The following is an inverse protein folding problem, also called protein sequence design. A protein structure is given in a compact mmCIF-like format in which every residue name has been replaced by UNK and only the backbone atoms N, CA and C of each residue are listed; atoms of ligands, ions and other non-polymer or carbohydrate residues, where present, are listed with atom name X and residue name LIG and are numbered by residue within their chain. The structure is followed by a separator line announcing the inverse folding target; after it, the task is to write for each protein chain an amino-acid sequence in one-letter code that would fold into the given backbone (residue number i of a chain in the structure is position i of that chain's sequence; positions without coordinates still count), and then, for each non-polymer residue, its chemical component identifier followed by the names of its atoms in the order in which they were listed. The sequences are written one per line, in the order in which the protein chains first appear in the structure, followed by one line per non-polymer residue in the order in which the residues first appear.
data_IF_686139337336
#
_entry.id   IF_686139337336
#
_cell.length_a   1.000
_cell.length_b   1.000
_cell.length_c   1.000
_cell.angle_alpha   90.00
_cell.angle_beta   90.00
_cell.angle_gamma   90.00
#
_symmetry.space_group_name_H-M   'P 1'
#
loop_
_entity.id
_entity.type
_entity.pdbx_description
1 polymer ?
#
# COMPACT_ATOMS: atom_id res chain seq x y z
N UNK A 1 -41.59 -48.63 12.66
CA UNK A 1 -40.51 -47.35 13.66
C UNK A 1 -39.01 -48.23 13.40
N UNK A 2 -38.12 -46.98 13.42
CA UNK A 2 -36.93 -47.40 12.29
C UNK A 2 -36.11 -48.30 12.14
N UNK A 3 -35.47 -49.28 11.61
CA UNK A 3 -34.69 -49.79 11.53
C UNK A 3 -33.14 -49.42 10.93
N UNK A 4 -32.25 -48.93 12.20
CA UNK A 4 -31.10 -48.14 11.28
C UNK A 4 -30.12 -49.61 10.98
N UNK A 5 -30.06 -49.02 9.84
CA UNK A 5 -28.92 -50.03 9.32
C UNK A 5 -27.63 -49.90 9.74
N UNK A 6 -27.10 -50.95 9.97
CA UNK A 6 -26.00 -51.51 10.49
C UNK A 6 -24.52 -50.72 9.42
N UNK A 7 -24.89 -50.77 7.92
CA UNK A 7 -24.23 -49.88 7.15
C UNK A 7 -24.30 -48.24 7.38
N UNK A 8 -25.22 -47.72 8.26
CA UNK A 8 -24.82 -46.28 7.61
C UNK A 8 -24.56 -46.20 9.36
N UNK A 9 -24.72 -47.32 10.31
CA UNK A 9 -23.58 -46.73 11.61
C UNK A 9 -22.10 -46.80 10.69
N UNK A 10 -21.38 -47.92 10.29
CA UNK A 10 -20.47 -48.06 9.69
C UNK A 10 -20.11 -47.15 8.77
N UNK A 11 -20.87 -46.49 8.04
CA UNK A 11 -20.49 -45.15 6.75
C UNK A 11 -20.15 -43.91 7.66
N UNK A 12 -20.58 -42.94 9.31
CA UNK A 12 -20.45 -43.01 10.26
C UNK A 12 -19.50 -42.93 10.50
N UNK A 13 -19.18 -44.15 11.26
CA UNK A 13 -17.70 -44.17 12.28
C UNK A 13 -16.43 -44.26 10.58
N UNK A 14 -16.75 -44.72 9.46
CA UNK A 14 -15.67 -44.63 8.23
C UNK A 14 -15.29 -43.09 8.16
N UNK A 15 -16.54 -42.13 7.78
CA UNK A 15 -16.49 -40.68 7.88
C UNK A 15 -15.76 -40.28 9.00
N UNK A 16 -16.17 -40.69 10.63
CA UNK A 16 -15.14 -40.06 11.16
C UNK A 16 -13.85 -40.18 11.66
N UNK A 17 -13.41 -41.93 11.17
CA UNK A 17 -12.27 -42.26 10.59
C UNK A 17 -10.92 -41.84 9.55
N UNK A 18 -11.39 -41.68 8.15
CA UNK A 18 -11.03 -40.46 7.19
C UNK A 18 -11.06 -39.18 7.22
N UNK A 19 -11.19 -38.43 8.59
CA UNK A 19 -10.70 -36.96 8.76
C UNK A 19 -9.50 -37.02 8.96
N UNK A 20 -8.54 -36.86 8.25
CA UNK A 20 -7.23 -37.05 8.03
C UNK A 20 -7.42 -35.52 7.53
N UNK A 21 -6.80 -35.16 8.87
CA UNK A 21 -6.20 -33.52 9.00
C UNK A 21 -4.55 -33.86 7.92
N UNK A 22 -5.07 -33.31 6.87
CA UNK A 22 -3.88 -32.96 5.60
C UNK A 22 -2.59 -32.10 7.17
N UNK A 23 -1.85 -32.56 7.57
CA UNK A 23 -1.14 -32.40 7.84
C UNK A 23 0.19 -31.77 6.90
N UNK A 24 -0.12 -30.51 6.30
CA UNK A 24 0.76 -30.07 5.40
C UNK A 24 2.49 -30.65 5.80
N UNK A 25 2.65 -31.82 5.60
CA UNK A 25 4.20 -32.56 6.39
C UNK A 25 5.30 -31.50 5.32
N UNK A 26 5.16 -29.90 5.32
CA UNK A 26 6.06 -29.30 4.87
C UNK A 26 6.34 -27.97 6.39
N UNK A 27 7.54 -28.63 6.86
CA UNK A 27 7.93 -27.53 7.83
C UNK A 27 7.49 -26.78 8.70
N UNK A 28 6.92 -27.57 9.73
CA UNK A 28 7.01 -27.20 10.94
C UNK A 28 5.99 -26.00 10.94
N UNK A 29 5.17 -25.78 10.14
CA UNK A 29 3.61 -24.15 10.10
C UNK A 29 2.92 -24.65 9.82
N UNK A 30 1.84 -24.09 10.59
CA UNK A 30 0.26 -24.67 10.54
C UNK A 30 -0.35 -23.44 10.28
N UNK A 31 -1.67 -23.48 8.86
CA UNK A 31 -2.38 -22.20 9.12
C UNK A 31 -3.12 -22.07 10.39
N UNK A 32 -3.48 -20.67 10.45
CA UNK A 32 -4.41 -19.83 11.73
C UNK A 32 -5.24 -19.57 11.25
N UNK A 33 -6.74 -20.05 10.82
CA UNK A 33 -7.78 -20.13 10.37
C UNK A 33 -8.80 -18.43 10.82
N UNK A 34 -8.50 -18.02 12.06
CA UNK A 34 -8.82 -16.84 12.83
C UNK A 34 -7.99 -15.47 12.13
N UNK A 35 -7.14 -15.65 11.62
CA UNK A 35 -6.20 -14.83 11.08
C UNK A 35 -6.62 -14.88 9.14
N UNK A 36 -7.41 -15.93 8.82
CA UNK A 36 -7.54 -16.05 7.65
C UNK A 36 -8.35 -15.71 6.75
N UNK A 37 -8.56 -15.14 5.94
CA UNK A 37 -10.02 -14.35 5.18
C UNK A 37 -9.77 -15.50 3.77
N UNK A 38 -10.86 -15.73 3.26
CA UNK A 38 -11.36 -17.03 2.42
C UNK A 38 -12.88 -16.37 1.58
N UNK A 39 -13.05 -17.07 0.40
CA UNK A 39 -14.17 -17.07 -0.12
C UNK A 39 -15.14 -17.92 0.72
N UNK A 40 -16.51 -18.21 0.70
CA UNK A 40 -17.31 -16.89 0.42
C UNK A 40 -17.39 -15.96 1.65
N UNK A 41 -17.18 -14.29 1.02
CA UNK A 41 -16.86 -13.55 2.17
C UNK A 41 -18.46 -13.62 2.80
N UNK A 42 -20.03 -12.96 2.40
CA UNK A 42 -20.65 -12.83 2.61
C UNK A 42 -21.42 -13.28 3.58
N UNK A 43 -21.19 -14.52 3.85
CA UNK A 43 -20.98 -15.47 4.59
C UNK A 43 -20.70 -15.20 5.97
N UNK A 44 -18.98 -14.67 5.82
CA UNK A 44 -18.03 -15.03 6.92
C UNK A 44 -18.27 -13.01 7.55
N UNK A 45 -18.75 -12.51 6.83
CA UNK A 45 -19.44 -11.20 7.44
C UNK A 45 -20.74 -10.77 7.76
N UNK A 46 -21.69 -11.72 7.60
CA UNK A 46 -22.80 -11.97 8.11
C UNK A 46 -23.65 -12.22 9.35
N UNK A 47 -22.03 -13.40 10.14
CA UNK A 47 -21.94 -13.77 11.44
C UNK A 47 -21.48 -13.15 12.41
N UNK A 48 -22.31 -12.77 13.31
CA UNK A 48 -21.43 -12.13 14.35
C UNK A 48 -20.39 -12.37 15.42
N UNK A 49 -19.45 -13.49 14.53
CA UNK A 49 -18.44 -14.18 14.70
C UNK A 49 -17.25 -14.00 13.66
N UNK A 50 -17.76 -12.54 12.98
CA UNK A 50 -16.63 -12.69 12.03
C UNK A 50 -15.24 -12.01 12.86
N UNK A 51 -14.00 -12.99 12.11
CA UNK A 51 -12.80 -11.98 12.40
C UNK A 51 -12.15 -11.21 12.04
N UNK A 52 -12.81 -10.53 11.20
CA UNK A 52 -12.70 -9.33 10.23
C UNK A 52 -13.73 -8.17 10.54
N UNK A 53 -13.01 -7.01 10.80
CA UNK A 53 -14.10 -5.79 10.92
C UNK A 53 -13.90 -4.94 9.51
N UNK A 54 -14.90 -4.34 8.64
CA UNK A 54 -14.90 -3.20 7.67
C UNK A 54 -14.78 -2.12 8.57
N UNK A 55 -14.10 -1.69 7.90
CA UNK A 55 -14.21 0.22 8.35
C UNK A 55 -14.14 1.14 6.91
N UNK A 56 -15.01 2.50 6.94
CA UNK A 56 -14.61 3.93 5.82
C UNK A 56 -15.45 2.63 4.85
N UNK A 57 -14.98 2.78 3.76
CA UNK A 57 -16.06 2.88 2.13
C UNK A 57 -15.91 1.42 1.63
N UNK A 58 -14.97 0.71 2.47
CA UNK A 58 -14.46 -1.24 2.10
C UNK A 58 -16.08 -1.79 1.88
N UNK A 59 -16.29 -2.66 0.86
CA UNK A 59 -17.58 -3.06 0.75
C UNK A 59 -17.18 -4.28 0.35
N UNK A 60 -18.08 -5.32 0.44
CA UNK A 60 -17.82 -6.83 0.07
C UNK A 60 -18.96 -7.62 -0.75
N UNK A 61 -18.10 -7.97 -1.62
CA UNK A 61 -18.91 -9.15 -3.00
C UNK A 61 -18.54 -10.72 -2.69
N UNK A 62 -19.14 -11.55 -3.45
CA UNK A 62 -18.77 -12.79 -3.30
C UNK A 62 -17.18 -13.36 -3.94
N UNK A 63 -16.67 -12.50 -4.48
CA UNK A 63 -15.60 -12.32 -5.26
C UNK A 63 -13.82 -11.76 -4.56
N UNK A 64 -14.28 -10.71 -3.61
CA UNK A 64 -13.74 -9.96 -3.33
C UNK A 64 -13.81 -9.19 -2.16
N UNK A 65 -12.90 -8.85 -1.25
CA UNK A 65 -13.10 -7.68 -0.38
C UNK A 65 -12.94 -6.23 -0.61
N UNK A 66 -13.13 -5.23 -1.25
CA UNK A 66 -12.88 -4.30 -1.75
C UNK A 66 -12.33 -2.95 -1.11
N UNK A 67 -11.45 -2.56 -0.67
CA UNK A 67 -10.76 -1.51 0.44
C UNK A 67 -11.42 -0.07 -0.58
N UNK A 68 -10.96 0.27 -1.52
CA UNK A 68 -11.63 1.24 -2.20
C UNK A 68 -11.70 1.18 -3.73
N UNK A 69 -13.03 1.81 -4.29
CA UNK A 69 -13.14 1.72 -5.46
C UNK A 69 -12.77 2.73 -6.51
N UNK A 70 -12.20 2.63 -7.84
CA UNK A 70 -11.78 3.44 -8.65
C UNK A 70 -12.78 4.79 -8.83
N UNK A 71 -13.14 5.77 -7.83
CA UNK A 71 -13.35 6.92 -7.49
C UNK A 71 -12.69 7.53 -6.33
N UNK A 72 -12.71 9.14 -6.77
CA UNK A 72 -11.96 9.73 -6.03
C UNK A 72 -12.52 9.88 -4.58
N UNK A 73 -11.21 10.47 -3.54
CA UNK A 73 -11.76 10.44 -2.49
C UNK A 73 -12.01 9.26 -1.17
N UNK A 74 -11.63 8.11 -1.47
CA UNK A 74 -11.96 7.02 -0.85
C UNK A 74 -11.69 6.88 0.49
N UNK A 75 -11.37 6.16 1.33
CA UNK A 75 -11.09 5.29 2.71
C UNK A 75 -11.56 4.39 2.88
N UNK A 76 -10.96 3.20 3.19
CA UNK A 76 -11.32 2.06 3.96
C UNK A 76 -10.51 0.99 4.28
N UNK A 77 -10.81 0.38 5.20
CA UNK A 77 -9.99 -0.77 5.89
C UNK A 77 -10.43 -2.31 6.10
N UNK A 78 -10.15 -3.11 6.19
CA UNK A 78 -10.47 -4.80 7.16
C UNK A 78 -9.26 -4.96 7.85
N UNK A 79 -9.81 -5.26 9.16
CA UNK A 79 -9.59 -5.19 10.40
C UNK A 79 -9.53 -6.47 10.70
N UNK A 80 -8.69 -7.31 11.17
CA UNK A 80 -8.18 -8.55 12.19
C UNK A 80 -8.49 -8.11 13.45
N UNK A 81 -9.69 -8.87 14.25
CA UNK A 81 -10.41 -8.56 15.24
C UNK A 81 -9.51 -9.24 16.64
N UNK A 82 -8.90 -10.46 16.56
CA UNK A 82 -7.66 -11.07 17.11
C UNK A 82 -6.61 -10.50 17.50
N UNK A 83 -5.88 -10.82 18.32
CA UNK A 83 -4.59 -10.73 18.25
C UNK A 83 -3.35 -11.22 17.98
N UNK A 84 -2.62 -11.17 17.41
CA UNK A 84 -1.64 -12.49 17.22
C UNK A 84 -0.66 -12.61 17.80
N UNK A 85 -0.71 -13.98 18.55
CA UNK A 85 -0.47 -14.06 19.87
C UNK A 85 1.44 -14.88 20.00
N UNK A 86 1.09 -15.21 18.53
CA UNK A 86 2.58 -15.99 18.01
C UNK A 86 4.32 -15.00 17.55
N UNK A 87 4.63 -15.33 18.03
CA UNK A 87 6.29 -14.41 17.77
C UNK A 87 6.63 -14.34 16.35
N UNK A 88 6.82 -15.92 15.70
CA UNK A 88 6.78 -15.87 14.39
C UNK A 88 6.12 -16.33 13.43
N UNK A 89 5.18 -15.61 12.37
CA UNK A 89 4.56 -15.97 11.41
C UNK A 89 4.75 -15.38 9.79
N UNK A 90 3.54 -16.08 8.59
CA UNK A 90 4.05 -15.81 7.51
C UNK A 90 2.31 -15.34 6.83
N UNK A 91 2.25 -14.38 6.20
CA UNK A 91 1.04 -14.40 5.58
C UNK A 91 1.15 -14.23 4.25
N UNK A 92 0.37 -14.79 3.35
CA UNK A 92 -0.02 -15.07 1.64
C UNK A 92 -1.13 -14.08 1.60
N UNK A 93 -0.95 -13.02 0.68
CA UNK A 93 -2.01 -12.37 0.16
C UNK A 93 -2.81 -12.14 -1.30
N UNK A 94 -3.63 -12.65 -1.59
CA UNK A 94 -3.56 -12.67 -2.83
C UNK A 94 -4.72 -11.42 -2.72
N UNK A 95 -3.60 -10.18 -3.86
CA UNK A 95 -4.63 -8.95 -3.81
C UNK A 95 -4.91 -8.87 -5.37
N UNK A 96 -5.78 -7.99 -5.66
CA UNK A 96 -5.58 -6.96 -7.37
C UNK A 96 -5.98 -5.76 -6.92
N UNK A 97 -5.02 -4.87 -7.86
CA UNK A 97 -5.12 -3.11 -7.65
C UNK A 97 -5.49 -3.25 -9.26
N UNK A 98 -6.51 -2.24 -9.73
CA UNK A 98 -6.99 -1.93 -11.13
C UNK A 98 -8.03 -0.59 -11.16
N UNK A 99 -8.00 -0.21 -12.37
CA UNK A 99 -8.74 1.00 -12.68
C UNK A 99 -8.12 1.26 -14.14
N UNK A 100 -9.32 2.44 -14.20
CA UNK A 100 -9.91 2.74 -15.90
C UNK A 100 -8.63 3.58 -16.19
N UNK A 101 -7.32 3.94 -15.52
CA UNK A 101 -6.63 4.90 -15.86
C UNK A 101 -5.67 4.08 -15.75
N UNK A 102 -5.05 5.06 -17.53
CA UNK A 102 -3.98 4.14 -17.85
C UNK A 102 -1.95 4.68 -17.22
N UNK A 103 -2.22 6.37 -17.59
CA UNK A 103 -1.12 6.89 -16.91
C UNK A 103 -1.24 7.66 -15.32
N UNK A 104 -2.32 7.91 -15.11
CA UNK A 104 -2.63 8.64 -14.06
C UNK A 104 -3.69 7.38 -13.09
N UNK A 105 -3.29 7.07 -11.80
CA UNK A 105 -3.95 6.37 -11.07
C UNK A 105 -3.08 6.53 -10.02
N UNK A 106 -3.58 6.06 -8.38
CA UNK A 106 -3.02 5.73 -6.81
C UNK A 106 -4.41 5.76 -5.86
N UNK A 107 -3.76 5.76 -5.28
CA UNK A 107 -2.42 5.70 -4.69
C UNK A 107 -1.66 4.82 -3.73
N UNK A 108 -2.78 3.58 -4.02
CA UNK A 108 -2.24 2.19 -3.27
C UNK A 108 -3.02 1.74 -2.02
N UNK A 109 -2.48 0.59 -1.06
CA UNK A 109 -2.40 0.28 -0.36
C UNK A 109 -1.87 -0.34 1.01
N UNK A 110 -1.90 -0.20 1.84
CA UNK A 110 -1.12 -0.75 2.93
C UNK A 110 -1.59 -1.98 4.07
N UNK A 111 -0.72 -2.96 4.35
CA UNK A 111 -1.31 -3.95 5.07
C UNK A 111 -0.09 -3.75 6.53
N UNK A 112 -0.83 -4.51 7.52
CA UNK A 112 -0.83 -3.77 8.81
C UNK A 112 -0.49 -4.55 9.51
N UNK A 113 0.52 -4.51 10.68
CA UNK A 113 0.23 -5.68 11.61
C UNK A 113 0.74 -3.99 12.70
N UNK A 114 -0.36 -4.05 13.84
CA UNK A 114 -0.83 -2.88 14.42
C UNK A 114 -1.28 -2.73 15.65
N UNK A 115 -0.56 -1.91 16.61
CA UNK A 115 -1.31 -1.99 18.00
C UNK A 115 -2.90 -1.67 18.35
N UNK A 116 -3.45 -0.65 17.53
CA UNK A 116 -5.05 0.34 17.61
C UNK A 116 -5.41 -0.16 16.43
N UNK A 117 -6.36 -1.54 16.05
CA UNK A 117 -6.58 -1.86 14.67
C UNK A 117 -7.99 -0.52 14.29
N UNK A 118 -8.58 -0.84 13.33
CA UNK A 118 -9.84 0.45 12.68
C UNK A 118 -9.72 1.41 13.41
N UNK A 119 -8.69 2.40 13.19
CA UNK A 119 -8.62 3.53 12.58
C UNK A 119 -8.47 3.73 11.22
N UNK A 120 -9.04 5.29 11.12
CA UNK A 120 -9.09 5.87 10.03
C UNK A 120 -7.91 6.73 10.25
N UNK A 121 -7.10 7.26 9.07
CA UNK A 121 -6.42 8.41 8.84
C UNK A 121 -5.66 8.44 7.40
N UNK A 122 -4.66 9.39 7.33
CA UNK A 122 -4.14 9.88 5.82
C UNK A 122 -3.33 8.74 5.09
N UNK A 123 -2.71 7.82 6.33
CA UNK A 123 -1.26 6.85 5.54
C UNK A 123 -2.52 5.81 5.02
N UNK A 124 -2.79 5.87 4.03
CA UNK A 124 -3.40 4.46 3.02
C UNK A 124 -4.81 4.22 3.40
N UNK A 125 -5.45 5.47 4.42
CA UNK A 125 -6.96 5.16 4.74
C UNK A 125 -6.80 4.82 6.40
N UNK A 126 -5.40 4.68 6.88
CA UNK A 126 -5.45 4.44 8.22
C UNK A 126 -4.29 5.65 9.00
N UNK A 127 -4.41 5.26 10.69
CA UNK A 127 -4.17 6.84 11.05
C UNK A 127 -2.33 7.12 10.97
N UNK A 128 -1.97 7.65 10.86
CA UNK A 128 -0.24 8.43 10.89
C UNK A 128 0.11 8.06 12.29
N UNK A 129 1.46 8.07 12.53
CA UNK A 129 2.11 8.05 14.02
C UNK A 129 1.44 6.60 14.84
N UNK A 130 1.29 5.73 13.89
CA UNK A 130 1.02 4.04 14.54
C UNK A 130 2.09 3.28 15.56
N UNK A 131 1.83 2.45 16.06
CA UNK A 131 2.95 1.67 16.59
C UNK A 131 3.04 -0.01 16.05
N UNK A 132 3.99 -0.20 15.12
CA UNK A 132 3.90 -1.38 14.74
C UNK A 132 4.96 -1.72 13.34
N UNK A 133 4.37 -2.49 12.29
CA UNK A 133 4.80 -2.70 10.91
C UNK A 133 3.44 -2.35 9.84
N UNK A 134 4.12 -1.21 8.94
CA UNK A 134 3.69 -1.48 7.74
C UNK A 134 4.17 -1.92 6.04
N UNK A 135 3.65 -2.57 5.55
CA UNK A 135 3.72 -2.88 4.16
C UNK A 135 3.23 -2.02 3.23
N UNK A 136 3.57 -1.19 2.63
CA UNK A 136 2.97 -0.08 1.45
C UNK A 136 3.01 -0.55 0.59
N UNK A 137 2.08 -0.77 -0.26
CA UNK A 137 2.07 -0.90 -2.03
C UNK A 137 1.45 0.28 -2.70
N UNK A 138 2.70 0.89 -3.17
CA UNK A 138 2.29 2.31 -3.59
C UNK A 138 2.36 1.84 -5.00
N UNK A 139 1.15 2.30 -5.37
CA UNK A 139 0.70 2.93 -7.14
C UNK A 139 1.54 3.99 -7.70
N UNK A 140 1.53 4.87 -6.83
CA UNK A 140 1.86 6.42 -7.83
C UNK A 140 3.30 7.39 -6.82
N UNK A 141 3.72 7.91 -8.08
CA UNK A 141 4.73 8.72 -7.72
C UNK A 141 4.33 10.07 -7.09
N UNK A 142 4.35 10.06 -5.87
CA UNK A 142 4.11 11.84 -5.53
C UNK A 142 5.59 12.70 -5.50
N UNK A 143 6.99 12.26 -6.50
CA UNK A 143 7.77 12.79 -6.69
C UNK A 143 8.22 13.62 -7.80
N UNK A 144 8.86 14.59 -7.94
CA UNK A 144 9.14 15.45 -9.15
C UNK A 144 11.21 15.89 -9.04
N UNK A 145 11.35 14.85 -8.17
CA UNK A 145 13.11 15.39 -8.16
C UNK A 145 13.32 13.42 -7.86
N UNK A 146 14.67 13.37 -7.82
CA UNK A 146 15.61 12.60 -7.93
C UNK A 146 15.55 11.39 -7.04
N UNK A 147 14.12 10.63 -7.22
CA UNK A 147 14.02 9.37 -6.14
C UNK A 147 13.95 7.94 -7.10
N UNK A 148 14.83 7.26 -7.31
CA UNK A 148 15.30 6.79 -8.55
C UNK A 148 15.11 4.92 -8.46
N UNK A 149 13.58 4.88 -7.98
CA UNK A 149 12.64 3.99 -7.94
C UNK A 149 11.63 4.02 -8.88
N UNK A 150 11.16 2.89 -9.97
CA UNK A 150 9.92 3.47 -10.33
C UNK A 150 8.85 3.05 -9.97
N UNK A 151 7.18 3.54 -9.88
CA UNK A 151 6.29 2.80 -9.34
C UNK A 151 5.40 1.64 -10.37
N UNK A 152 4.90 0.65 -9.55
CA UNK A 152 4.36 0.36 -8.35
C UNK A 152 6.04 -0.51 -8.07
N UNK A 153 5.91 0.40 -6.27
CA UNK A 153 7.08 0.23 -5.37
C UNK A 153 6.27 -0.32 -4.11
N UNK A 154 7.02 -1.95 -3.63
CA UNK A 154 6.33 -1.97 -2.23
C UNK A 154 7.81 -1.71 -1.24
N UNK A 155 7.41 -0.97 0.07
CA UNK A 155 8.24 -1.05 0.95
C UNK A 155 7.71 -1.28 1.95
N UNK A 156 8.89 -1.15 3.36
CA UNK A 156 8.33 -1.22 4.80
C UNK A 156 8.65 -0.03 5.22
N UNK A 157 7.64 0.08 6.54
CA UNK A 157 7.88 1.03 7.89
C UNK A 157 7.60 0.06 8.95
N UNK A 158 8.72 0.90 10.17
CA UNK A 158 8.32 0.28 11.53
C UNK A 158 7.87 1.11 12.03
N UNK A 159 7.39 1.21 13.17
CA UNK A 159 6.83 3.23 13.57
C UNK A 159 6.63 2.62 14.55
N UNK A 160 7.22 3.77 16.31
CA UNK A 160 7.03 3.12 17.56
C UNK A 160 5.94 4.45 17.88
N UNK A 161 4.83 4.98 17.28
CA UNK A 161 4.14 6.33 17.36
C UNK A 161 5.37 7.43 17.08
N UNK A 162 6.43 7.68 16.88
CA UNK A 162 7.45 9.14 17.00
C UNK A 162 7.02 9.47 15.57
N UNK A 163 7.01 8.64 14.38
CA UNK A 163 7.32 8.92 12.97
C UNK A 163 6.40 9.50 12.21
N UNK A 164 6.18 10.35 11.34
CA UNK A 164 5.13 10.87 10.37
C UNK A 164 5.36 10.06 9.12
N UNK A 165 4.82 9.72 8.44
CA UNK A 165 4.49 8.98 6.85
C UNK A 165 4.30 9.83 5.99
N UNK A 166 5.57 10.50 5.89
CA UNK A 166 5.27 11.88 4.51
C UNK A 166 5.41 11.42 2.89
N UNK A 167 3.52 11.52 2.83
CA UNK A 167 3.37 11.40 1.46
C UNK A 167 3.58 12.11 0.29
N UNK A 168 3.80 13.20 0.17
CA UNK A 168 4.69 14.03 -0.51
C UNK A 168 6.03 13.72 -1.09
N UNK A 169 6.71 12.48 0.01
CA UNK A 169 7.82 11.90 -0.50
C UNK A 169 8.40 10.30 -0.44
N UNK A 170 6.26 10.11 -0.94
CA UNK A 170 6.45 8.44 -0.79
C UNK A 170 6.99 7.61 0.62
N UNK A 171 6.80 8.43 1.63
CA UNK A 171 7.33 7.40 2.60
C UNK A 171 8.94 7.38 2.65
N UNK A 172 9.98 7.77 1.19
CA UNK A 172 11.45 7.19 1.34
C UNK A 172 12.18 7.81 2.91
N UNK A 173 11.70 8.26 3.59
CA UNK A 173 12.65 9.21 4.74
C UNK A 173 12.28 7.93 6.17
N UNK A 174 11.07 7.30 5.57
CA UNK A 174 10.99 6.34 6.80
C UNK A 174 10.83 5.01 6.42
N UNK A 175 11.37 4.73 5.45
CA UNK A 175 11.52 3.57 4.54
C UNK A 175 12.59 2.15 5.09
N UNK A 176 12.55 1.14 5.52
CA UNK A 176 12.77 0.12 6.00
C UNK A 176 14.15 -0.65 4.82
N UNK A 177 13.23 -0.81 3.76
CA UNK A 177 13.14 -1.80 2.32
C UNK A 177 12.78 -1.19 1.41
N UNK A 178 13.00 -1.62 0.53
CA UNK A 178 11.54 -1.67 -1.07
C UNK A 178 12.18 -2.47 -2.13
N UNK A 179 11.18 -2.70 -2.66
CA UNK A 179 11.93 -2.98 -4.30
C UNK A 179 10.27 -2.42 -5.27
N UNK A 180 10.77 -2.66 -6.63
CA UNK A 180 9.43 -2.01 -7.43
C UNK A 180 9.00 -3.50 -8.10
N UNK A 181 7.62 -3.40 -8.39
CA UNK A 181 7.09 -4.68 -8.46
C UNK A 181 5.62 -3.96 -9.26
N UNK A 182 5.69 -4.20 -10.96
CA UNK A 182 4.78 -4.16 -11.25
C UNK A 182 3.31 -4.81 -10.97
N UNK A 183 2.63 -4.57 -9.84
CA UNK A 183 1.54 -5.35 -9.63
C UNK A 183 0.42 -5.02 -10.00
N UNK A 184 0.30 -3.83 -10.73
CA UNK A 184 -1.26 -2.79 -11.23
C UNK A 184 -1.31 -3.57 -12.64
N UNK A 185 -2.63 -3.49 -12.47
CA UNK A 185 -3.62 -4.35 -14.11
C UNK A 185 -2.98 -5.29 -14.46
N UNK A 186 -2.82 -6.20 -13.71
CA UNK A 186 -2.06 -7.58 -14.17
C UNK A 186 -3.70 -8.87 -14.51
N UNK A 187 -3.27 -9.67 -15.55
CA UNK A 187 -4.29 -10.29 -15.69
C UNK A 187 -3.68 -11.50 -15.10
N UNK A 188 -2.59 -11.70 -14.78
CA UNK A 188 -2.28 -13.23 -13.17
C UNK A 188 -2.87 -12.27 -12.06
N UNK A 189 -2.94 -13.87 -11.06
CA UNK A 189 -3.23 -13.31 -9.95
C UNK A 189 -1.71 -12.97 -9.35
N UNK A 190 -1.98 -11.40 -8.42
CA UNK A 190 -0.94 -11.15 -7.64
C UNK A 190 -1.18 -11.20 -6.27
N UNK A 191 -0.17 -11.95 -6.12
CA UNK A 191 0.63 -12.27 -4.11
C UNK A 191 1.09 -11.85 -3.74
N UNK A 192 1.56 -11.61 -2.76
CA UNK A 192 2.51 -11.17 -1.66
C UNK A 192 2.46 -11.80 -0.61
N UNK A 193 3.71 -12.47 -0.12
CA UNK A 193 4.41 -13.02 0.89
C UNK A 193 4.71 -12.32 1.94
N UNK A 194 4.51 -11.99 3.44
CA UNK A 194 5.07 -11.62 4.42
C UNK A 194 5.47 -12.24 5.37
N UNK A 195 6.64 -12.63 5.76
CA UNK A 195 7.24 -13.38 6.49
C UNK A 195 8.07 -12.83 7.98
N UNK A 196 7.85 -12.84 8.81
CA UNK A 196 7.73 -12.40 10.06
C UNK A 196 8.58 -13.32 11.01
N UNK A 197 10.49 -14.04 10.54
CA UNK A 197 10.69 -14.64 11.99
C UNK A 197 11.88 -14.42 12.01
N UNK A 198 12.40 -15.02 13.20
CA UNK A 198 13.91 -14.98 13.73
C UNK A 198 14.09 -13.34 13.86
N UNK A 199 13.34 -12.41 14.27
CA UNK A 199 13.32 -11.22 14.40
C UNK A 199 13.70 -10.47 12.58
N UNK A 200 13.57 -11.39 11.92
CA UNK A 200 13.76 -11.07 10.36
C UNK A 200 12.38 -10.77 9.45
N UNK A 201 12.70 -9.63 9.08
CA UNK A 201 11.14 -9.43 7.70
C UNK A 201 11.41 -9.95 6.48
N UNK A 202 10.65 -10.61 5.70
CA UNK A 202 11.03 -10.88 4.50
C UNK A 202 9.97 -10.72 3.25
N UNK A 203 9.94 -9.99 2.29
CA UNK A 203 8.70 -9.92 1.73
C UNK A 203 9.25 -10.36 0.51
N UNK A 204 8.37 -11.00 -0.33
CA UNK A 204 8.28 -11.89 -1.53
C UNK A 204 7.32 -11.71 -2.42
N UNK A 205 6.92 -11.77 -3.45
CA UNK A 205 5.99 -11.51 -4.19
C UNK A 205 5.80 -12.78 -5.52
N UNK A 206 4.64 -12.99 -6.39
CA UNK A 206 4.45 -13.65 -7.17
C UNK A 206 3.28 -12.98 -7.74
N UNK A 207 3.54 -12.14 -9.03
CA UNK A 207 2.87 -11.61 -10.08
C UNK A 207 3.02 -11.88 -11.43
N UNK A 208 3.55 -12.78 -11.50
CA UNK A 208 3.74 -13.82 -13.06
C UNK A 208 2.99 -15.37 -12.93
N UNK A 209 2.41 -15.31 -11.78
CA UNK A 209 1.48 -16.37 -12.16
C UNK A 209 2.27 -17.69 -11.85
N UNK A 210 3.18 -17.64 -11.56
CA UNK A 210 4.48 -18.62 -11.56
C UNK A 210 4.15 -19.21 -10.47
N UNK A 211 3.65 -19.58 -9.21
CA UNK A 211 3.56 -20.11 -8.19
C UNK A 211 5.07 -20.25 -7.60
N UNK A 212 5.65 -19.03 -7.99
CA UNK A 212 7.18 -19.10 -7.19
C UNK A 212 7.65 -18.06 -6.21
N UNK A 213 7.76 -17.66 -5.34
CA UNK A 213 7.99 -16.47 -4.54
C UNK A 213 9.14 -16.17 -5.12
N UNK A 214 9.03 -14.62 -5.92
CA UNK A 214 10.48 -14.03 -6.09
C UNK A 214 10.82 -13.12 -4.71
N UNK A 215 11.89 -12.88 -4.11
CA UNK A 215 12.47 -12.02 -3.10
C UNK A 215 12.15 -10.54 -3.31
N UNK A 216 11.40 -9.60 -2.85
CA UNK A 216 11.15 -8.74 -3.03
C UNK A 216 12.53 -7.66 -1.92
N UNK A 217 12.68 -7.63 -0.67
CA UNK A 217 13.34 -7.28 0.24
C UNK A 217 13.94 -8.23 0.90
N UNK A 218 14.29 -8.58 2.18
CA UNK A 218 14.58 -9.23 3.52
C UNK A 218 15.71 -8.33 4.54
N UNK A 219 15.15 -8.11 5.40
CA UNK A 219 15.39 -7.25 6.61
C UNK A 219 15.90 -7.89 7.55
N UNK A 220 16.92 -7.73 8.72
CA UNK A 220 17.02 -8.57 9.88
C UNK A 220 16.75 -7.47 10.99
N UNK A 221 16.82 -8.08 12.02
CA UNK A 221 17.12 -7.10 13.29
C UNK A 221 15.74 -5.90 13.76
N UNK A 222 14.48 -6.78 13.16
CA UNK A 222 13.12 -5.80 13.33
C UNK A 222 12.48 -6.38 14.34
N UNK A 223 12.39 -5.68 15.56
CA UNK A 223 11.61 -6.12 16.61
C UNK A 223 10.36 -5.50 16.62
N UNK A 224 9.05 -6.63 16.44
CA UNK A 224 7.82 -6.69 16.50
C UNK A 224 7.10 -7.00 17.46
N UNK A 225 6.34 -6.36 18.55
CA UNK A 225 5.43 -6.99 19.90
C UNK A 225 4.65 -8.10 19.25
N UNK A 226 4.51 -9.16 20.23
CA UNK A 226 3.52 -9.79 19.68
C UNK A 226 1.85 -9.13 20.29
N UNK A 227 1.02 -9.60 20.02
CA UNK A 227 -0.16 -9.35 20.39
C UNK A 227 -1.11 -8.26 19.56
N UNK A 228 -0.47 -7.23 18.70
CA UNK A 228 -0.71 -6.52 17.54
C UNK A 228 -1.67 -7.31 16.15
N UNK A 229 -2.42 -6.20 15.78
CA UNK A 229 -3.37 -7.15 14.78
C UNK A 229 -3.23 -6.64 13.21
N UNK A 230 -3.55 -7.50 12.73
CA UNK A 230 -3.57 -7.36 10.91
C UNK A 230 -4.19 -6.63 10.76
N UNK A 231 -4.32 -6.06 9.47
CA UNK A 231 -5.24 -5.13 8.91
C UNK A 231 -4.60 -4.71 7.28
N UNK A 232 -5.27 -4.17 6.76
CA UNK A 232 -5.55 -3.79 5.20
C UNK A 232 -6.65 -2.36 5.29
N UNK A 233 -5.67 -1.57 4.66
CA UNK A 233 -5.83 -0.19 4.39
C UNK A 233 -5.59 0.33 2.66
N UNK A 234 -6.98 1.01 2.35
CA UNK A 234 -6.20 2.03 1.15
C UNK A 234 -7.10 3.12 1.25
N UNK A 235 -6.55 4.38 0.65
CA UNK A 235 -7.17 5.71 0.06
C UNK A 235 -6.94 5.90 -1.41
N UNK A 236 -7.75 6.42 -1.82
CA UNK A 236 -7.75 7.41 -3.07
C UNK A 236 -7.77 9.14 -2.91
N UNK A 237 -6.73 9.88 -3.42
CA UNK A 237 -6.97 11.35 -4.01
C UNK A 237 -7.48 11.78 -5.09
N UNK A 238 -6.88 12.23 -5.75
CA UNK A 238 -7.30 12.84 -6.85
C UNK A 238 -7.51 12.02 -7.57
N UNK A 239 -6.49 10.89 -7.85
CA UNK A 239 -5.76 9.34 -8.78
C UNK A 239 -7.10 8.49 -8.14
N UNK A 240 -7.36 7.57 -8.61
CA UNK A 240 -8.16 5.98 -7.72
C UNK A 240 -7.53 5.28 -8.77
N UNK A 241 -8.30 3.97 -8.05
CA UNK A 241 -7.98 2.38 -8.17
C UNK A 241 -8.49 1.83 -7.70
N UNK A 242 -9.31 0.24 -8.14
CA UNK A 242 -9.69 -0.83 -7.08
C UNK A 242 -8.82 -1.56 -6.43
N UNK A 243 -9.15 -0.90 -5.39
CA UNK A 243 -7.88 -1.89 -4.26
C UNK A 243 -8.47 -3.25 -3.78
N UNK A 244 -8.59 -4.26 -4.23
CA UNK A 244 -9.20 -5.53 -3.81
C UNK A 244 -8.24 -6.94 -3.42
N UNK A 245 -8.55 -6.81 -2.13
CA UNK A 245 -8.73 -8.21 -1.03
C UNK A 245 -9.03 -9.33 -1.60
N UNK A 246 -8.73 -10.48 -2.37
CA UNK A 246 -9.35 -11.94 -2.46
C UNK A 246 -8.79 -13.36 -1.34
N UNK A 247 -7.73 -12.85 -0.51
CA UNK A 247 -7.75 -13.70 0.47
C UNK A 247 -6.57 -13.59 1.34
N UNK A 248 -6.17 -14.32 2.47
CA UNK A 248 -5.45 -14.09 3.33
C UNK A 248 -5.33 -15.69 4.04
N UNK A 249 -4.14 -16.33 3.51
CA UNK A 249 -3.48 -17.24 4.33
C UNK A 249 -2.42 -17.07 5.62
N UNK A 250 -2.69 -16.99 7.06
CA UNK A 250 -1.82 -16.91 8.29
C UNK A 250 -1.30 -18.06 8.85
N UNK A 251 -0.10 -17.79 8.20
CA UNK A 251 0.86 -19.62 8.74
C UNK A 251 1.52 -19.09 10.50
N UNK A 252 1.13 -19.87 11.46
CA UNK A 252 2.07 -20.04 12.55
C UNK A 252 3.58 -20.61 11.81
N UNK A 253 4.60 -20.16 11.96
CA UNK A 253 5.82 -20.38 12.07
C UNK A 253 6.43 -21.41 13.57
N UNK A 254 7.03 -22.03 13.40
CA UNK A 254 7.83 -22.90 14.32
C UNK A 254 9.10 -21.98 15.04
N UNK A 255 9.14 -21.77 16.00
CA UNK A 255 10.20 -20.97 17.27
C UNK A 255 10.61 -22.17 17.27
N UNK A 256 11.81 -21.16 18.03
CA UNK A 256 12.89 -21.74 19.15
C UNK A 256 11.65 -21.76 20.76
N UNK A 257 12.58 -22.07 21.46
CA UNK A 257 11.32 -22.68 22.68
C UNK A 257 11.92 -21.09 23.63
N UNK A 258 12.56 -20.67 23.63
CA UNK A 258 13.30 -19.26 24.03
C UNK A 258 12.35 -18.17 23.49
N UNK A 259 12.48 -17.94 21.98
CA UNK A 259 11.36 -16.77 21.48
C UNK A 259 9.67 -17.83 21.83
N UNK A 260 9.15 -18.34 21.89
CA UNK A 260 8.23 -18.82 22.42
C UNK A 260 7.83 -18.41 23.57
N UNK A 261 8.96 -18.43 24.62
CA UNK A 261 8.56 -18.31 26.22
C UNK A 261 8.84 -16.59 26.55
N UNK A 262 10.03 -15.97 25.40
CA UNK A 262 9.82 -14.64 25.68
C UNK A 262 8.71 -13.77 25.43
N UNK A 263 8.45 -13.03 26.50
CA UNK A 263 7.13 -12.10 26.71
C UNK A 263 7.33 -10.47 26.05
N UNK A 264 7.08 -10.46 24.61
CA UNK A 264 7.49 -9.37 23.12
C UNK A 264 5.92 -8.71 23.61
N UNK A 265 5.09 -9.00 24.55
CA UNK A 265 3.57 -8.04 24.41
C UNK A 265 4.01 -6.69 24.48
N UNK A 266 4.90 -6.09 25.18
CA UNK A 266 5.60 -4.76 25.55
C UNK A 266 6.68 -4.03 24.96
N UNK A 267 7.28 -4.99 24.38
CA UNK A 267 8.37 -4.74 23.59
C UNK A 267 8.50 -3.11 22.83
N UNK A 268 8.97 -2.38 22.34
CA UNK A 268 8.60 -0.60 21.48
C UNK A 268 8.76 -1.81 19.33
N UNK A 269 8.17 -1.36 19.20
CA UNK A 269 8.60 -1.55 17.49
C UNK A 269 10.08 -1.11 17.42
N UNK A 270 11.09 -1.56 16.80
CA UNK A 270 12.06 -1.19 16.44
C UNK A 270 12.58 -1.80 15.09
N UNK A 271 13.70 -0.87 14.18
CA UNK A 271 14.11 -1.18 13.40
C UNK A 271 15.78 -0.89 12.88
N UNK A 272 16.31 -1.06 13.75
CA UNK A 272 17.81 -0.15 13.23
C UNK A 272 18.08 -0.03 12.21
N UNK A 273 18.30 -0.54 11.51
CA UNK A 273 18.51 -0.30 9.57
C UNK A 273 17.48 0.76 8.85
N UNK A 274 16.30 1.28 9.86
CA UNK A 274 16.11 2.27 9.16
C UNK A 274 16.26 3.11 8.51
N UNK A 275 15.94 3.98 7.70
CA UNK A 275 16.86 5.00 7.15
C UNK A 275 16.50 6.59 8.25
N UNK A 276 17.39 6.94 8.15
CA UNK A 276 17.52 8.25 9.54
C UNK A 276 16.72 9.16 8.99
N UNK A 277 15.69 9.92 9.62
CA UNK A 277 14.85 10.42 9.17
C UNK A 277 15.67 11.83 8.97
N UNK A 278 14.95 12.20 7.79
CA UNK A 278 15.67 13.95 6.94
C UNK A 278 14.42 14.35 7.14
N UNK A 279 14.76 16.19 7.47
CA UNK A 279 13.93 17.15 7.60
C UNK A 279 13.04 17.28 6.18
N UNK A 280 11.63 17.32 6.12
CA UNK A 280 10.94 17.76 5.25
C UNK A 280 11.53 18.98 4.32
N UNK A 281 12.19 19.65 3.47
CA UNK A 281 12.72 20.11 3.20
C UNK A 281 11.42 20.86 2.06
N UNK A 282 10.57 21.54 1.91
CA UNK A 282 9.40 22.39 0.71
C UNK A 282 10.41 22.76 -0.48
N UNK A 283 10.03 21.59 -1.33
CA UNK A 283 10.90 22.42 -2.74
C UNK A 283 10.79 23.36 -3.09
N UNK A 284 11.57 24.45 -3.54
CA UNK A 284 11.60 26.11 -3.90
C UNK A 284 10.85 26.20 -4.36
N UNK A 285 9.71 26.58 -4.37
CA UNK A 285 7.96 26.92 -4.78
C UNK A 285 8.47 27.72 -6.36
N UNK A 286 8.71 26.90 -7.58
CA UNK A 286 9.05 27.60 -8.67
C UNK A 286 8.45 29.00 -8.84
N UNK A 287 9.22 29.97 -9.05
CA UNK A 287 8.67 31.61 -9.17
C UNK A 287 7.56 31.09 -10.21
N UNK A 288 5.98 31.89 -9.96
CA UNK A 288 4.67 31.57 -9.55
C UNK A 288 4.50 32.20 -11.37
N UNK A 289 5.73 32.17 -11.98
CA UNK A 289 5.59 32.24 -13.84
C UNK A 289 5.94 31.25 -14.02
N UNK A 290 4.50 30.72 -14.89
CA UNK A 290 4.73 29.54 -16.02
C UNK A 290 5.31 30.27 -17.16
N UNK A 291 6.38 29.15 -17.76
CA UNK A 291 6.91 29.65 -18.54
C UNK A 291 5.91 29.79 -20.11
N UNK A 292 4.43 29.72 -20.27
CA UNK A 292 3.86 30.40 -21.09
C UNK A 292 3.54 31.81 -20.44
N UNK A 293 3.35 32.37 -19.49
CA UNK A 293 3.39 33.86 -18.94
C UNK A 293 4.84 34.76 -19.16
N UNK A 294 5.69 34.03 -19.29
CA UNK A 294 7.11 34.57 -19.52
C UNK A 294 7.09 34.66 -20.90
N UNK A 295 6.88 33.20 -21.98
CA UNK A 295 6.83 33.88 -23.21
C UNK A 295 5.95 34.72 -23.75
N UNK A 296 4.61 35.20 -23.77
CA UNK A 296 3.78 35.83 -23.88
C UNK A 296 4.44 37.49 -23.56
N UNK A 297 5.06 37.46 -22.59
CA UNK A 297 5.65 38.84 -21.99
C UNK A 297 6.85 39.15 -22.62
N UNK A 298 7.40 38.04 -23.32
CA UNK A 298 8.19 38.86 -24.39
C UNK A 298 8.08 39.04 -25.60
N UNK A 299 6.94 38.72 -25.88
CA UNK A 299 6.23 38.61 -27.21
C UNK A 299 5.54 39.85 -27.23
N UNK A 300 4.96 40.35 -25.85
CA UNK A 300 4.64 41.64 -25.82
C UNK A 300 5.34 42.85 -26.15
N UNK A 301 6.76 42.48 -25.12
CA UNK A 301 7.54 43.60 -25.27
C UNK A 301 8.43 43.62 -26.98
N UNK A 302 8.11 42.97 -27.60
CA UNK A 302 9.14 42.46 -29.11
C UNK A 302 7.98 43.88 -29.55
N UNK A 303 6.70 43.44 -29.54
CA UNK A 303 5.68 43.94 -30.48
C UNK A 303 5.71 45.75 -29.85
N UNK A 304 5.57 46.15 -28.81
CA UNK A 304 5.72 47.26 -28.36
C UNK A 304 7.26 48.25 -28.69
N UNK A 305 8.45 47.17 -28.80
CA UNK A 305 9.41 48.11 -29.12
C UNK A 305 9.59 47.89 -31.19
N UNK A 306 8.68 47.26 -31.75
CA UNK A 306 8.41 47.20 -33.06
C UNK A 306 7.40 48.54 -33.31
N UNK A 307 6.41 48.29 -32.70
CA UNK A 307 5.31 50.03 -33.05
C UNK A 307 6.51 51.15 -32.72
N UNK A 308 7.17 51.24 -31.96
CA UNK A 308 8.09 51.99 -30.93
C UNK A 308 8.95 52.52 -32.27
N UNK A 309 9.80 51.78 -32.89
CA UNK A 309 10.86 51.57 -34.01
C UNK A 309 9.50 52.32 -35.54
N UNK A 310 8.48 51.58 -35.82
CA UNK A 310 7.61 52.37 -36.91
C UNK A 310 7.50 53.61 -36.70
N UNK A 311 6.75 54.18 -35.01
CA UNK A 311 6.58 55.39 -34.68
C UNK A 311 7.70 56.43 -35.04
N UNK A 312 8.70 56.00 -34.27
CA UNK A 312 9.88 57.12 -34.73
C UNK A 312 10.27 56.74 -36.18
N UNK A 313 10.28 55.88 -37.26
CA UNK A 313 10.73 55.73 -38.48
C UNK A 313 9.33 57.06 -39.30
N UNK A 314 8.45 56.97 -38.63
CA UNK A 314 7.17 57.66 -39.29
C UNK A 314 7.30 59.41 -38.71
N UNK A 315 7.92 59.48 -37.43
CA UNK A 315 8.16 60.81 -36.97
C UNK A 315 9.59 61.44 -37.80
N UNK A 316 10.25 60.67 -37.68
CA UNK A 316 11.72 60.79 -38.57
C UNK A 316 11.41 61.69 -39.64
N UNK A 317 10.82 60.44 -40.53
CA UNK A 317 10.11 60.65 -41.99
C UNK A 317 9.10 61.96 -42.14
N UNK A 318 8.51 62.21 -41.33
CA UNK A 318 7.80 63.07 -41.60
C UNK A 318 8.67 64.90 -40.97
N UNK A 319 9.81 64.60 -40.27
CA UNK A 319 10.64 65.54 -40.13
C UNK A 319 11.37 66.14 -41.16
N UNK A 320 11.92 65.26 -41.77
CA UNK A 320 12.32 65.44 -43.15
C UNK A 320 11.54 66.17 -44.69
N UNK A 321 10.22 65.39 -44.53
CA UNK A 321 9.37 66.36 -45.91
C UNK A 321 8.96 67.35 -45.06
N UNK A 322 9.13 68.09 -43.77
CA UNK A 322 9.33 69.48 -43.70
C UNK A 322 10.25 70.22 -43.38
N UNK A 323 11.40 69.34 -43.79
CA UNK A 323 12.62 70.77 -43.86
C UNK A 323 12.43 70.79 -45.73
N UNK A 324 11.84 69.83 -46.43
CA UNK A 324 12.46 69.96 -47.97
C UNK A 324 10.98 70.83 -48.08
N UNK A 325 10.21 71.62 -47.31
CA UNK A 325 9.61 72.31 -48.21
C UNK A 325 10.20 73.97 -47.83
N UNK A 326 11.17 73.96 -46.98
CA UNK A 326 11.74 75.91 -46.71
C UNK A 326 12.83 75.81 -47.55
N UNK A 327 12.73 74.84 -48.64
CA UNK A 327 14.04 75.28 -49.93
C UNK A 327 13.41 75.49 -51.23
#
# INVERSE_FOLDING_TARGET
MYSISITAVLLFLFFNLTYEQDIDINGGSYEVREHGLNRPYPAVFSTANSYWHLTGNTLVTDRYVRLTSDSQSKAGGLWNTIPVSYPDWEMHIHFKVHGTGKELFGDGFAIWYVKDPKLMGPVFGYQDYFHGLAIIMDTYSNHNGPHNHAHPYISAMVNNGSLHYDHDRDGTHTSLAGCESSFRGRDTDTLVAIRYQNDRLTVSTDIEGKNVWKECFSTPDIRLPTHYYFGFSSATGDLSDNHDIISVHTYQLESSEQRRTEDRRNIIPDAPSAEPERPHIDDPKGSGWSALKIFFLIIFLIIVCLAVGIGAYYYMNQRQYQRTRFY
#
